data_IF_162448149603
#
_entry.id   IF_162448149603
#
_cell.length_a   1.000
_cell.length_b   1.000
_cell.length_c   1.000
_cell.angle_alpha   90.00
_cell.angle_beta   90.00
_cell.angle_gamma   90.00
#
_symmetry.space_group_name_H-M   'P 1'
#
loop_
_entity.id
_entity.type
_entity.pdbx_description
1 polymer ?
#
# COMPACT_ATOMS: atom_id res chain seq x y z
N UNK A 1 1.78 12.89 -24.48
CA UNK A 1 0.67 12.41 -25.26
C UNK A 1 1.08 10.52 -25.02
N UNK A 2 2.44 10.41 -25.71
CA UNK A 2 3.06 9.65 -26.24
C UNK A 2 2.92 7.77 -25.06
N UNK A 3 3.21 8.62 -23.58
CA UNK A 3 3.14 7.65 -22.46
C UNK A 3 1.43 6.96 -22.72
N UNK A 4 0.29 8.34 -22.62
CA UNK A 4 -1.12 7.33 -22.48
C UNK A 4 -1.20 6.64 -23.59
N UNK A 5 -0.61 7.00 -24.55
CA UNK A 5 -0.71 6.19 -25.75
C UNK A 5 -0.67 4.56 -25.44
N UNK A 6 0.97 4.55 -25.23
CA UNK A 6 1.75 3.42 -24.93
C UNK A 6 1.02 3.01 -23.63
N UNK A 7 0.57 3.23 -22.97
CA UNK A 7 -0.56 2.84 -21.94
C UNK A 7 -1.82 2.46 -22.31
N UNK A 8 -2.23 2.87 -23.07
CA UNK A 8 -3.77 2.41 -24.14
C UNK A 8 -3.27 1.42 -24.83
N UNK A 9 -2.24 0.55 -25.62
CA UNK A 9 -1.74 -0.24 -25.85
C UNK A 9 -1.49 -1.83 -24.99
N UNK A 10 -1.17 -0.80 -24.69
CA UNK A 10 -0.62 -2.29 -23.53
C UNK A 10 -1.78 -2.43 -22.82
N UNK A 11 -3.03 -1.82 -21.98
CA UNK A 11 -3.69 -2.32 -21.59
C UNK A 11 -4.50 -3.06 -22.91
N UNK A 12 -4.82 -2.62 -23.86
CA UNK A 12 -5.46 -3.63 -25.21
C UNK A 12 -5.02 -4.50 -25.26
N UNK A 13 -3.87 -4.66 -25.18
CA UNK A 13 -2.69 -5.96 -25.38
C UNK A 13 -3.16 -7.09 -24.38
N UNK A 14 -3.19 -6.70 -23.41
CA UNK A 14 -3.76 -7.38 -22.06
C UNK A 14 -5.27 -7.79 -22.12
N UNK A 15 -5.59 -6.99 -22.54
CA UNK A 15 -7.64 -7.61 -22.76
C UNK A 15 -7.50 -8.69 -23.76
N UNK A 16 -6.48 -8.54 -25.08
CA UNK A 16 -7.03 -9.52 -26.04
C UNK A 16 -5.88 -10.33 -25.67
N UNK A 17 -4.27 -10.59 -25.12
CA UNK A 17 -4.14 -11.54 -24.27
C UNK A 17 -4.77 -12.56 -23.59
N UNK A 18 -6.00 -12.12 -22.65
CA UNK A 18 -6.66 -12.80 -21.93
C UNK A 18 -8.14 -13.25 -22.42
N UNK A 19 -8.10 -13.39 -23.66
CA UNK A 19 -9.32 -13.70 -24.76
C UNK A 19 -8.95 -14.90 -24.70
N UNK A 20 -9.77 -15.67 -25.01
CA UNK A 20 -9.46 -17.47 -25.89
C UNK A 20 -9.78 -17.70 -27.03
N UNK A 21 -9.94 -16.02 -27.56
CA UNK A 21 -9.50 -16.14 -29.21
C UNK A 21 -8.64 -15.77 -29.25
N UNK A 22 -8.04 -14.90 -28.51
CA UNK A 22 -6.23 -14.20 -28.29
C UNK A 22 -5.12 -15.63 -28.23
N UNK A 23 -4.50 -14.74 -27.16
CA UNK A 23 -3.24 -15.99 -27.05
C UNK A 23 -3.80 -16.63 -25.35
N UNK A 24 -5.20 -16.74 -25.45
CA UNK A 24 -5.57 -17.25 -24.17
C UNK A 24 -4.86 -17.49 -22.97
N UNK A 25 -3.95 -16.83 -22.91
CA UNK A 25 -3.25 -16.31 -21.59
C UNK A 25 -4.00 -15.86 -20.11
N UNK A 26 -5.27 -16.00 -19.90
CA UNK A 26 -6.17 -15.13 -19.08
C UNK A 26 -5.77 -16.43 -17.75
N UNK A 27 -5.61 -17.17 -18.04
CA UNK A 27 -5.93 -18.31 -17.17
C UNK A 27 -4.20 -18.26 -16.25
N UNK A 28 -3.30 -17.85 -17.05
CA UNK A 28 -1.51 -17.92 -16.78
C UNK A 28 -1.66 -16.86 -15.89
N UNK A 29 -2.23 -15.47 -16.36
CA UNK A 29 -2.07 -14.14 -16.08
C UNK A 29 -3.00 -14.25 -14.28
N UNK A 30 -4.59 -15.03 -13.91
CA UNK A 30 -4.89 -14.75 -13.21
C UNK A 30 -4.09 -16.02 -12.26
N UNK A 31 -3.27 -17.26 -12.63
CA UNK A 31 -2.84 -17.57 -11.75
C UNK A 31 -1.58 -17.32 -11.33
N UNK A 32 -1.12 -16.30 -12.22
CA UNK A 32 0.23 -15.33 -11.71
C UNK A 32 -0.59 -14.72 -10.86
N UNK A 33 -1.15 -13.70 -11.40
CA UNK A 33 -1.61 -12.87 -10.14
C UNK A 33 -2.27 -12.95 -8.94
N UNK A 34 -2.88 -14.56 -8.72
CA UNK A 34 -3.36 -15.18 -7.33
C UNK A 34 -2.05 -15.29 -6.65
N UNK A 35 -1.21 -16.09 -7.12
CA UNK A 35 0.14 -16.49 -6.87
C UNK A 35 1.11 -15.25 -6.28
N UNK A 36 0.66 -13.90 -7.11
CA UNK A 36 1.59 -12.95 -6.37
C UNK A 36 1.04 -11.69 -5.89
N UNK A 37 -0.01 -11.76 -5.86
CA UNK A 37 -1.28 -10.80 -4.70
C UNK A 37 -0.89 -11.04 -3.14
N UNK A 38 -0.73 -12.54 -3.21
CA UNK A 38 -0.45 -12.53 -1.47
C UNK A 38 0.75 -11.93 -1.31
N UNK A 39 1.94 -12.38 -2.06
CA UNK A 39 3.48 -11.78 -1.68
C UNK A 39 3.16 -10.30 -1.31
N UNK A 40 2.88 -9.33 -2.28
CA UNK A 40 2.67 -7.97 -2.55
C UNK A 40 1.62 -7.85 -1.04
N UNK A 41 0.46 -8.25 -0.82
CA UNK A 41 0.28 -8.21 0.23
C UNK A 41 0.79 -8.10 1.85
N UNK A 42 2.00 -9.31 1.76
CA UNK A 42 2.36 -9.48 2.91
C UNK A 42 3.80 -8.38 2.96
N UNK A 43 4.37 -8.07 1.80
CA UNK A 43 5.36 -6.98 1.92
C UNK A 43 4.56 -5.45 2.40
N UNK A 44 3.74 -5.10 2.01
CA UNK A 44 3.09 -3.97 2.27
C UNK A 44 2.37 -3.80 3.67
N UNK A 45 1.86 -5.41 3.52
CA UNK A 45 1.47 -5.75 5.18
C UNK A 45 2.14 -5.38 6.27
N UNK A 46 3.89 -5.96 5.94
CA UNK A 46 4.92 -5.50 6.48
C UNK A 46 5.17 -4.07 7.18
N UNK A 47 5.81 -3.40 5.94
CA UNK A 47 5.57 -1.84 5.85
C UNK A 47 4.67 -1.59 6.76
N UNK A 48 3.64 -1.92 6.73
CA UNK A 48 2.18 -0.80 7.15
C UNK A 48 2.71 -1.26 8.90
N UNK A 49 3.15 -2.29 9.04
CA UNK A 49 3.10 -2.61 11.32
C UNK A 49 4.43 -1.88 11.49
N UNK A 50 5.45 -1.62 10.69
CA UNK A 50 6.50 -0.37 11.17
C UNK A 50 5.97 0.97 11.11
N UNK A 51 5.25 1.38 10.27
CA UNK A 51 4.14 2.46 10.29
C UNK A 51 3.62 2.84 11.36
N UNK A 52 2.99 1.87 11.48
CA UNK A 52 1.89 1.78 12.67
C UNK A 52 2.62 1.83 14.29
N UNK A 53 3.59 1.24 14.60
CA UNK A 53 4.19 0.97 15.53
C UNK A 53 5.06 2.12 15.71
N UNK A 54 5.48 3.07 14.91
CA UNK A 54 6.30 3.96 14.87
C UNK A 54 5.37 5.11 15.15
N UNK A 55 4.04 5.44 14.43
CA UNK A 55 2.99 6.09 14.51
C UNK A 55 2.14 6.03 16.58
N UNK A 56 2.32 5.27 16.74
CA UNK A 56 1.61 4.50 18.16
C UNK A 56 2.55 5.41 19.17
N UNK A 57 4.26 5.27 18.84
CA UNK A 57 5.21 5.64 19.82
C UNK A 57 5.31 6.98 19.97
N UNK A 58 5.01 7.70 18.81
CA UNK A 58 4.77 9.55 18.36
C UNK A 58 3.99 9.82 19.16
N UNK A 59 2.83 9.63 18.47
CA UNK A 59 1.47 9.58 19.93
C UNK A 59 1.95 9.66 21.16
N UNK A 60 2.44 8.70 21.79
CA UNK A 60 2.52 8.21 23.18
C UNK A 60 3.23 9.50 23.68
N UNK A 61 4.46 9.52 22.77
CA UNK A 61 5.31 10.47 23.29
C UNK A 61 4.97 11.70 23.49
N UNK A 62 3.81 12.58 22.55
CA UNK A 62 3.34 13.93 22.42
C UNK A 62 2.55 13.70 23.73
N UNK A 63 1.50 12.82 23.67
CA UNK A 63 0.68 12.88 24.98
C UNK A 63 1.49 13.15 26.36
N UNK A 64 2.39 12.45 26.39
CA UNK A 64 3.31 12.53 27.90
C UNK A 64 3.93 13.98 27.97
N UNK A 65 4.02 14.43 26.68
CA UNK A 65 4.69 16.00 26.75
C UNK A 65 3.83 17.26 27.11
N UNK A 66 2.85 16.98 26.44
CA UNK A 66 1.56 17.61 26.90
C UNK A 66 1.08 17.35 28.32
N UNK A 67 0.76 16.59 28.27
CA UNK A 67 1.01 15.98 29.86
C UNK A 67 1.82 16.56 30.93
N UNK A 68 2.91 16.62 30.84
CA UNK A 68 4.14 17.33 31.70
C UNK A 68 4.05 18.70 31.46
N UNK A 69 3.96 19.15 30.04
CA UNK A 69 4.04 20.75 30.32
C UNK A 69 2.61 21.10 31.39
N UNK A 70 0.99 20.66 31.07
CA UNK A 70 0.30 20.61 32.05
C UNK A 70 0.29 20.76 33.31
N UNK A 71 0.91 19.72 33.55
CA UNK A 71 1.47 19.58 35.15
C UNK A 71 2.66 21.03 35.63
N UNK A 72 3.51 20.98 34.42
CA UNK A 72 4.31 21.79 34.97
C UNK A 72 3.69 23.45 35.38
N UNK A 73 2.88 24.00 34.50
CA UNK A 73 1.92 25.40 34.30
C UNK A 73 0.89 24.95 35.74
N UNK A 74 0.34 24.19 36.02
CA UNK A 74 -0.79 24.00 37.22
C UNK A 74 0.13 23.93 38.35
N UNK A 75 1.57 23.70 38.60
CA UNK A 75 2.57 23.75 40.17
C UNK A 75 3.09 25.24 40.03
N UNK A 76 2.99 26.28 38.94
CA UNK A 76 3.53 27.59 38.43
C UNK A 76 2.65 28.56 39.21
N UNK A 77 1.15 28.45 38.82
CA UNK A 77 -0.02 29.11 39.85
C UNK A 77 0.18 28.46 41.48
#
# INVERSE_FOLDING_TARGET
MLALIIGIVLIAFTVIAALPMGLAWGQDILLFLRGGLPIFAAFVGLISVFIGIADIKDKQDARKEEAAMKAAENKAE
#
